data_IF_141493031078
#
_entry.id   IF_141493031078
#
_cell.length_a   1.000
_cell.length_b   1.000
_cell.length_c   1.000
_cell.angle_alpha   90.00
_cell.angle_beta   90.00
_cell.angle_gamma   90.00
#
_symmetry.space_group_name_H-M   'P 1'
#
loop_
_entity.id
_entity.type
_entity.pdbx_description
1 polymer ?
#
# COMPACT_ATOMS: atom_id res chain seq x y z
N UNK A 1 0.34 -16.81 -5.51
CA UNK A 1 -1.00 -16.30 -4.51
C UNK A 1 -1.27 -16.52 -3.35
N UNK A 2 -1.81 -17.98 -4.34
CA UNK A 2 -2.70 -18.37 -2.77
C UNK A 2 -2.18 -18.92 -1.79
N UNK A 3 -1.07 -19.24 -1.64
CA UNK A 3 0.00 -20.01 -0.08
C UNK A 3 -0.02 -18.86 0.43
N UNK A 4 0.66 -17.49 -0.49
CA UNK A 4 0.70 -16.44 0.30
C UNK A 4 -0.02 -15.26 0.84
N UNK A 5 -2.20 -15.99 0.31
CA UNK A 5 -3.00 -15.58 0.71
C UNK A 5 -3.52 -16.59 1.98
N UNK A 6 -2.95 -17.54 2.16
CA UNK A 6 -3.16 -18.66 3.13
C UNK A 6 -2.28 -18.31 4.56
N UNK A 7 -1.08 -18.25 4.13
CA UNK A 7 0.00 -17.24 5.14
C UNK A 7 -0.32 -15.99 5.77
N UNK A 8 -0.84 -15.09 5.07
CA UNK A 8 -1.43 -13.95 5.73
C UNK A 8 -2.64 -14.22 6.55
N UNK A 9 -3.76 -15.22 5.70
CA UNK A 9 -4.91 -15.23 6.74
C UNK A 9 -4.56 -16.08 8.21
N UNK A 10 -3.35 -17.50 8.11
CA UNK A 10 -2.54 -17.67 9.38
C UNK A 10 -2.47 -16.42 10.43
N UNK A 11 -1.65 -15.38 9.74
CA UNK A 11 -0.90 -14.40 10.38
C UNK A 11 -2.20 -13.71 11.01
N UNK A 12 -3.39 -13.50 11.23
CA UNK A 12 -4.59 -12.63 11.11
C UNK A 12 -5.28 -13.55 11.81
N UNK A 13 -5.84 -14.27 12.31
CA UNK A 13 -6.02 -15.41 12.70
C UNK A 13 -5.26 -16.02 14.60
N UNK A 14 -3.77 -15.83 13.93
CA UNK A 14 -3.22 -15.86 14.87
C UNK A 14 -2.43 -15.40 16.07
N UNK A 15 -2.36 -13.76 15.41
CA UNK A 15 -1.92 -12.69 15.95
C UNK A 15 -0.69 -12.66 16.12
N UNK A 16 0.39 -13.06 14.80
CA UNK A 16 1.89 -13.47 15.31
C UNK A 16 2.73 -12.63 15.17
N UNK A 17 2.34 -11.03 15.50
CA UNK A 17 2.66 -9.87 14.84
C UNK A 17 4.39 -9.80 15.40
N UNK A 18 4.35 -10.57 16.72
CA UNK A 18 5.48 -10.31 17.52
C UNK A 18 6.67 -11.35 17.15
N UNK A 19 6.17 -12.18 15.34
CA UNK A 19 7.06 -12.98 14.76
C UNK A 19 7.40 -12.41 13.65
N UNK A 20 6.99 -11.35 13.28
CA UNK A 20 7.26 -10.93 11.88
C UNK A 20 9.12 -10.86 11.55
N UNK A 21 10.07 -10.26 12.07
CA UNK A 21 11.40 -10.73 12.00
C UNK A 21 11.95 -11.79 12.21
N UNK A 22 11.47 -12.80 12.43
CA UNK A 22 11.18 -14.24 12.48
C UNK A 22 10.90 -14.84 11.26
N UNK A 23 9.77 -14.33 10.81
CA UNK A 23 9.05 -14.65 9.48
C UNK A 23 10.11 -13.98 8.54
N UNK A 24 10.59 -12.87 8.79
CA UNK A 24 11.42 -12.27 7.16
C UNK A 24 12.75 -13.08 7.08
N UNK A 25 13.12 -13.40 8.18
CA UNK A 25 14.61 -14.14 8.54
C UNK A 25 14.29 -15.52 7.81
N UNK A 26 13.39 -16.25 8.11
CA UNK A 26 13.22 -17.37 7.27
C UNK A 26 12.24 -16.89 5.76
N UNK A 27 12.26 -16.06 5.75
CA UNK A 27 12.17 -15.90 4.14
C UNK A 27 13.20 -15.50 3.31
N UNK A 28 14.32 -14.81 3.92
CA UNK A 28 15.77 -14.68 3.43
C UNK A 28 16.25 -16.17 3.36
N UNK A 29 16.47 -16.97 4.42
CA UNK A 29 16.55 -18.63 4.60
C UNK A 29 16.13 -19.03 3.72
N UNK A 30 15.27 -19.31 3.16
CA UNK A 30 13.95 -20.12 2.24
C UNK A 30 15.04 -19.47 0.68
N UNK A 31 14.85 -18.07 0.24
CA UNK A 31 15.60 -17.40 -0.50
C UNK A 31 16.93 -17.92 -1.26
N UNK A 32 17.84 -18.01 -0.19
CA UNK A 32 19.33 -18.65 -0.26
C UNK A 32 19.31 -19.73 0.15
N UNK A 33 18.75 -20.34 0.14
CA UNK A 33 18.55 -21.63 -0.18
C UNK A 33 18.18 -22.37 -1.54
N UNK A 34 16.90 -21.71 -2.12
CA UNK A 34 16.84 -21.74 -3.23
C UNK A 34 17.83 -21.25 -4.08
N UNK A 35 18.62 -20.38 -4.05
CA UNK A 35 19.94 -19.85 -4.79
C UNK A 35 20.82 -21.21 -4.87
N UNK A 36 20.99 -21.80 -3.68
CA UNK A 36 22.53 -22.92 -3.60
C UNK A 36 21.63 -24.15 -4.17
N UNK A 37 20.56 -24.21 -4.58
CA UNK A 37 20.05 -25.54 -5.11
C UNK A 37 19.78 -25.66 -6.92
N UNK A 38 21.49 -26.52 -7.40
CA UNK A 38 21.05 -26.18 -8.33
C UNK A 38 19.89 -26.74 -9.15
N UNK A 39 19.52 -26.30 -10.75
CA UNK A 39 18.42 -26.44 -11.34
C UNK A 39 18.81 -28.14 -12.36
N UNK A 40 18.08 -28.82 -11.87
CA UNK A 40 17.94 -30.31 -11.78
C UNK A 40 16.38 -30.62 -12.01
N UNK A 41 15.92 -31.88 -12.90
CA UNK A 41 14.48 -32.30 -13.11
C UNK A 41 14.36 -32.95 -11.58
N UNK A 42 15.08 -33.43 -11.27
CA UNK A 42 14.84 -34.23 -9.86
C UNK A 42 14.73 -33.47 -8.59
N UNK A 43 15.09 -32.19 -8.56
CA UNK A 43 15.29 -31.47 -7.67
C UNK A 43 14.17 -30.08 -7.64
N UNK A 44 13.03 -30.32 -8.79
CA UNK A 44 12.17 -29.67 -8.93
C UNK A 44 10.70 -29.65 -7.95
N UNK A 45 10.78 -30.21 -7.52
CA UNK A 45 9.32 -30.70 -6.48
C UNK A 45 10.30 -29.66 -5.26
N UNK A 46 11.31 -30.12 -4.86
CA UNK A 46 12.27 -29.60 -3.79
C UNK A 46 11.72 -28.10 -3.58
N UNK A 47 12.49 -27.56 -4.68
CA UNK A 47 12.36 -25.81 -5.04
C UNK A 47 10.76 -25.43 -5.42
N UNK A 48 9.85 -26.18 -5.78
CA UNK A 48 8.86 -25.74 -5.49
C UNK A 48 8.12 -25.71 -3.99
N UNK A 49 8.75 -26.94 -3.46
CA UNK A 49 8.19 -26.82 -2.33
C UNK A 49 8.90 -25.46 -1.14
N UNK A 50 10.15 -25.08 -1.77
CA UNK A 50 10.97 -24.03 -1.03
C UNK A 50 9.93 -22.60 -1.43
N UNK A 51 9.92 -22.51 -2.83
CA UNK A 51 8.58 -21.39 -3.30
C UNK A 51 7.41 -21.05 -2.79
N UNK A 52 7.08 -22.71 -2.02
CA UNK A 52 5.39 -22.36 -1.58
C UNK A 52 5.97 -21.92 0.04
N UNK A 53 6.81 -22.40 0.68
CA UNK A 53 7.38 -21.84 1.97
C UNK A 53 8.00 -20.73 1.81
N UNK A 54 8.52 -20.05 1.31
CA UNK A 54 9.27 -18.54 0.76
C UNK A 54 7.62 -17.55 1.03
N UNK A 55 6.56 -18.27 -0.38
CA UNK A 55 5.83 -17.42 -0.53
C UNK A 55 4.33 -17.22 0.71
N UNK A 56 4.55 -18.26 1.73
CA UNK A 56 3.61 -18.75 2.43
C UNK A 56 4.19 -17.71 3.46
N UNK A 57 5.86 -17.51 3.40
CA UNK A 57 5.86 -16.40 5.10
C UNK A 57 6.08 -15.21 4.51
N UNK A 58 5.98 -14.69 3.03
CA UNK A 58 6.06 -13.10 2.66
C UNK A 58 4.68 -13.07 2.85
N UNK A 59 3.16 -14.19 2.89
CA UNK A 59 2.06 -13.95 3.48
C UNK A 59 1.78 -13.56 4.65
N UNK A 60 2.86 -14.14 5.64
CA UNK A 60 2.57 -13.88 7.32
C UNK A 60 3.12 -12.71 7.04
N UNK A 61 4.43 -12.21 6.71
CA UNK A 61 5.22 -10.72 6.45
C UNK A 61 4.05 -9.21 6.25
N UNK A 62 3.00 -9.89 5.34
CA UNK A 62 1.68 -8.74 5.22
C UNK A 62 0.96 -8.83 6.23
N UNK A 63 0.52 -9.80 6.69
CA UNK A 63 -0.27 -9.64 8.49
C UNK A 63 -0.09 -8.50 8.68
N UNK A 64 0.79 -7.74 9.69
CA UNK A 64 0.65 -6.69 10.28
C UNK A 64 0.06 -5.48 9.32
N UNK A 65 0.35 -5.05 8.22
CA UNK A 65 -0.24 -4.46 7.18
C UNK A 65 -1.52 -4.96 7.10
N UNK A 66 -2.21 -5.96 7.05
CA UNK A 66 -3.84 -6.42 6.76
C UNK A 66 -4.72 -5.98 8.13
N UNK A 67 -3.76 -6.24 9.10
CA UNK A 67 -4.25 -6.31 10.22
C UNK A 67 -4.81 -4.15 10.15
N UNK A 68 -3.42 -4.22 10.20
CA UNK A 68 -4.14 -2.73 10.28
C UNK A 68 -4.90 -1.82 8.64
N UNK A 69 -5.41 -2.56 7.61
CA UNK A 69 -5.98 -2.03 6.79
C UNK A 69 -7.11 -2.37 6.90
N UNK A 70 -7.37 -3.66 7.47
CA UNK A 70 -8.80 -4.51 8.30
C UNK A 70 -9.59 -3.81 9.23
N UNK A 71 -8.09 -3.08 10.21
CA UNK A 71 -9.27 -1.92 10.90
C UNK A 71 -9.68 -1.00 10.86
N UNK A 72 -9.17 -0.25 9.87
CA UNK A 72 -9.75 0.90 9.15
C UNK A 72 -10.80 0.37 8.34
N UNK A 73 -10.69 -0.30 6.95
CA UNK A 73 -11.81 -1.06 6.24
C UNK A 73 -11.81 -2.47 5.82
N UNK A 74 -12.31 -3.21 5.75
CA UNK A 74 -12.03 -4.66 5.56
C UNK A 74 -12.38 -4.51 3.40
N UNK A 75 -13.17 -3.46 3.14
CA UNK A 75 -13.30 -3.42 1.76
C UNK A 75 -12.01 -3.14 0.65
N UNK A 76 -10.73 -2.43 1.80
CA UNK A 76 -9.66 -2.29 1.08
C UNK A 76 -8.74 -3.44 0.18
N UNK A 77 -8.76 -5.07 0.99
CA UNK A 77 -7.90 -6.07 0.65
C UNK A 77 -8.74 -6.55 -0.23
N UNK A 78 -10.20 -6.41 -1.31
CA UNK A 78 -10.23 -6.68 -2.31
C UNK A 78 -9.74 -5.55 -3.43
N UNK A 79 -10.36 -4.55 -3.14
CA UNK A 79 -10.19 -3.45 -4.09
C UNK A 79 -8.14 -3.29 -4.22
N UNK A 80 -8.12 -3.38 -3.46
CA UNK A 80 -6.14 -3.45 -3.38
C UNK A 80 -5.60 -4.84 -4.38
N UNK A 81 -5.95 -5.76 -3.79
CA UNK A 81 -5.72 -6.95 -4.92
C UNK A 81 -6.53 -6.76 -6.61
N UNK A 82 -7.42 -6.47 -6.67
CA UNK A 82 -8.24 -6.33 -8.03
C UNK A 82 -7.39 -5.24 -8.66
N UNK A 83 -6.98 -3.49 -7.95
CA UNK A 83 -6.27 -2.80 -8.52
C UNK A 83 -4.57 -3.25 -8.93
N UNK A 84 -4.18 -4.11 -8.08
CA UNK A 84 -2.63 -4.70 -8.35
C UNK A 84 -3.02 -5.95 -9.48
N UNK A 85 -3.88 -6.47 -9.61
CA UNK A 85 -3.82 -7.48 -10.83
C UNK A 85 -4.38 -7.13 -12.28
N UNK A 86 -5.13 -5.73 -12.00
CA UNK A 86 -5.14 -4.80 -13.35
C UNK A 86 -3.90 -3.94 -13.64
N UNK A 87 -3.15 -3.88 -13.16
CA UNK A 87 -1.85 -3.05 -13.12
C UNK A 87 -0.91 -3.68 -13.57
N UNK A 88 -0.72 -5.18 -12.70
CA UNK A 88 0.09 -6.23 -13.20
C UNK A 88 -0.60 -6.61 -14.40
N UNK A 89 -1.29 -6.90 -14.81
CA UNK A 89 -1.45 -7.54 -16.05
C UNK A 89 -1.53 -6.66 -17.23
N UNK A 90 -1.80 -5.34 -17.46
CA UNK A 90 -1.76 -4.12 -17.87
C UNK A 90 -0.12 -4.19 -18.36
N UNK A 91 0.87 -3.95 -17.53
CA UNK A 91 2.01 -3.46 -17.68
C UNK A 91 2.63 -4.94 -18.55
N UNK A 92 2.25 -6.20 -17.47
CA UNK A 92 2.91 -7.45 -18.51
C UNK A 92 2.63 -7.57 -19.73
N UNK A 93 1.34 -6.87 -19.92
CA UNK A 93 0.76 -6.73 -21.67
C UNK A 93 1.56 -6.22 -22.33
N UNK A 94 1.73 -4.74 -22.20
CA UNK A 94 2.66 -3.72 -22.24
C UNK A 94 3.85 -3.90 -22.72
N UNK A 95 4.62 -5.09 -21.60
CA UNK A 95 6.04 -5.62 -22.31
C UNK A 95 5.82 -6.54 -23.13
N UNK A 96 5.01 -7.49 -23.06
CA UNK A 96 5.03 -8.73 -24.02
C UNK A 96 4.99 -8.52 -25.02
N UNK A 97 4.04 -7.17 -25.84
CA UNK A 97 3.80 -6.79 -27.03
C UNK A 97 5.09 -5.46 -27.54
N UNK A 98 5.57 -5.40 -26.37
CA UNK A 98 7.14 -4.20 -26.79
C UNK A 98 8.27 -4.94 -27.02
N UNK A 99 8.50 -3.75 -28.31
CA UNK A 99 10.09 -4.40 -29.02
C UNK A 99 10.96 -5.34 -28.16
N UNK A 100 11.64 -6.11 -28.23
CA UNK A 100 12.57 -6.77 -27.53
C UNK A 100 13.68 -5.59 -26.88
N UNK A 101 14.40 -6.30 -26.01
CA UNK A 101 14.98 -5.48 -24.98
C UNK A 101 14.84 -3.75 -25.06
N UNK A 102 13.93 -3.11 -25.59
CA UNK A 102 13.59 -1.84 -25.07
C UNK A 102 13.54 -1.77 -23.38
N UNK A 103 12.74 -2.34 -22.94
CA UNK A 103 13.16 -2.05 -21.12
C UNK A 103 14.23 -2.66 -20.38
N UNK A 104 14.77 -3.08 -21.03
CA UNK A 104 16.35 -3.53 -20.36
C UNK A 104 16.99 -2.49 -20.16
N UNK A 105 17.30 -1.48 -20.91
CA UNK A 105 17.87 -0.15 -20.88
C UNK A 105 17.15 0.72 -19.64
N UNK A 106 15.86 0.57 -19.45
CA UNK A 106 15.32 0.97 -18.29
C UNK A 106 15.46 0.52 -17.46
N UNK A 107 16.33 -0.47 -16.81
CA UNK A 107 16.45 -1.16 -15.89
C UNK A 107 17.49 -0.46 -14.90
N UNK A 108 18.56 0.51 -15.73
CA UNK A 108 19.42 1.61 -14.67
C UNK A 108 18.77 2.22 -13.95
N UNK A 109 17.48 2.92 -14.54
CA UNK A 109 16.91 3.97 -14.25
C UNK A 109 15.77 3.39 -12.64
N UNK A 110 15.58 2.12 -13.59
CA UNK A 110 14.52 1.65 -12.16
C UNK A 110 15.47 1.06 -10.74
N UNK A 111 16.66 0.95 -10.87
CA UNK A 111 17.63 0.29 -9.87
C UNK A 111 18.34 1.90 -9.04
N UNK A 112 18.55 2.85 -9.73
CA UNK A 112 18.68 4.12 -9.78
C UNK A 112 17.69 5.09 -8.36
N UNK A 113 16.06 4.72 -9.13
CA UNK A 113 15.07 4.98 -8.37
C UNK A 113 14.82 4.18 -7.07
N UNK A 114 15.03 2.71 -6.70
CA UNK A 114 14.83 2.24 -5.84
C UNK A 114 16.06 2.42 -4.72
N UNK A 115 17.15 2.86 -5.34
CA UNK A 115 18.40 3.21 -4.34
C UNK A 115 18.18 4.41 -3.80
N UNK A 116 17.22 5.67 -4.35
CA UNK A 116 17.29 6.65 -4.02
C UNK A 116 15.80 7.21 -3.23
N UNK A 117 14.88 5.69 -3.10
CA UNK A 117 13.63 5.20 -2.27
C UNK A 117 14.21 5.22 -1.26
N UNK A 118 15.16 3.98 -0.93
CA UNK A 118 15.73 3.64 0.26
C UNK A 118 16.85 4.71 1.33
N UNK A 119 17.45 5.41 0.23
CA UNK A 119 17.87 7.09 0.69
C UNK A 119 16.80 7.48 1.58
N UNK A 120 15.33 8.00 0.69
CA UNK A 120 14.16 9.16 1.57
C UNK A 120 14.22 8.10 2.41
N UNK A 121 13.47 6.67 2.80
CA UNK A 121 13.15 6.25 3.23
C UNK A 121 13.64 6.37 5.00
N UNK A 122 15.07 6.29 4.51
CA UNK A 122 16.27 6.37 5.92
C UNK A 122 16.56 8.00 6.37
N UNK A 123 16.05 9.04 5.63
CA UNK A 123 15.76 10.49 5.99
C UNK A 123 14.66 10.45 6.66
N UNK A 124 13.94 9.86 6.20
CA UNK A 124 12.20 9.72 6.76
C UNK A 124 12.29 9.26 8.21
N UNK A 125 13.19 8.57 8.27
CA UNK A 125 13.29 7.77 9.86
C UNK A 125 14.03 8.97 10.72
N UNK A 126 14.52 10.00 10.52
CA UNK A 126 14.96 10.85 11.11
C UNK A 126 14.27 12.47 11.32
N UNK A 127 13.14 12.49 10.17
CA UNK A 127 12.48 13.69 9.72
C UNK A 127 11.07 13.53 10.19
N UNK A 128 10.98 12.46 10.29
CA UNK A 128 9.25 11.65 10.79
C UNK A 128 8.23 12.63 9.54
N UNK A 129 8.55 13.26 8.36
CA UNK A 129 7.66 14.20 7.75
C UNK A 129 6.40 12.86 6.94
N UNK A 130 5.41 13.05 7.38
CA UNK A 130 4.18 12.44 6.10
C UNK A 130 4.35 12.97 5.01
N UNK A 131 4.22 14.15 4.54
CA UNK A 131 4.63 14.32 3.31
C UNK A 131 5.56 13.40 2.96
N UNK A 132 6.86 13.65 3.09
CA UNK A 132 7.71 13.16 2.47
C UNK A 132 7.57 11.01 2.48
N UNK A 133 6.78 10.89 3.34
CA UNK A 133 6.40 8.87 3.59
C UNK A 133 5.05 9.16 2.29
N UNK A 134 4.31 10.05 2.00
CA UNK A 134 3.27 10.10 1.18
C UNK A 134 3.42 9.90 -0.19
N UNK A 135 4.63 10.94 -0.26
CA UNK A 135 5.37 10.96 -1.71
C UNK A 135 6.17 10.05 -2.32
N UNK A 136 6.70 9.69 -1.06
CA UNK A 136 7.87 7.92 -1.53
C UNK A 136 6.77 6.80 -1.56
N UNK A 137 5.68 6.21 -1.13
CA UNK A 137 4.49 5.53 -1.63
C UNK A 137 4.15 5.53 -2.95
N UNK A 138 4.15 6.85 -3.56
CA UNK A 138 3.13 7.18 -4.87
C UNK A 138 3.98 6.59 -5.79
N UNK A 139 5.84 7.17 -5.46
CA UNK A 139 6.88 6.88 -6.03
C UNK A 139 7.09 5.70 -6.30
N UNK A 140 6.75 4.79 -5.10
CA UNK A 140 7.08 3.34 -5.00
C UNK A 140 6.13 2.83 -5.88
N UNK A 141 5.10 3.21 -5.89
CA UNK A 141 4.05 2.57 -6.83
C UNK A 141 4.68 2.67 -8.00
N UNK A 142 5.01 3.97 -8.33
CA UNK A 142 5.35 4.19 -9.99
C UNK A 142 6.80 3.11 -10.59
N UNK A 143 7.65 3.51 -9.81
CA UNK A 143 8.48 2.48 -9.68
C UNK A 143 8.58 0.71 -9.58
N UNK A 144 7.69 0.20 -9.29
CA UNK A 144 7.28 -1.29 -9.13
C UNK A 144 6.38 -1.82 -10.15
N UNK A 145 5.52 -0.53 -10.80
CA UNK A 145 4.85 -0.77 -12.27
C UNK A 145 6.15 -0.71 -13.07
N UNK A 146 6.93 -0.04 -12.82
CA UNK A 146 8.16 -0.19 -14.03
C UNK A 146 9.18 -1.50 -13.59
N UNK A 147 8.96 -1.81 -12.55
CA UNK A 147 10.05 -3.49 -12.48
C UNK A 147 8.73 -4.53 -12.80
N UNK A 148 8.08 -4.20 -12.93
CA UNK A 148 7.07 -5.66 -13.59
C UNK A 148 7.23 -5.47 -15.37
N UNK A 149 7.52 -4.31 -15.40
CA UNK A 149 7.87 -4.26 -17.45
C UNK A 149 9.20 -4.70 -17.59
N UNK A 150 10.13 -4.42 -16.45
CA UNK A 150 11.79 -4.90 -16.73
C UNK A 150 11.71 -6.07 -16.53
N UNK A 151 11.09 -6.71 -15.54
CA UNK A 151 11.26 -8.02 -15.35
C UNK A 151 10.48 -8.81 -16.04
N UNK A 152 9.14 -8.68 -16.89
CA UNK A 152 8.69 -9.89 -17.47
C UNK A 152 9.56 -9.53 -18.82
N UNK A 153 10.02 -8.30 -19.27
CA UNK A 153 11.37 -8.07 -20.27
C UNK A 153 12.51 -9.22 -20.17
N UNK A 154 12.85 -9.21 -18.92
CA UNK A 154 14.35 -9.93 -18.47
C UNK A 154 13.79 -11.19 -18.71
N UNK A 155 12.80 -11.66 -17.95
CA UNK A 155 12.48 -13.40 -17.93
C UNK A 155 12.09 -13.69 -19.80
N UNK A 156 11.68 -13.01 -20.46
CA UNK A 156 11.34 -12.67 -22.18
C UNK A 156 12.79 -13.46 -22.71
N UNK A 157 13.95 -12.17 -22.41
CA UNK A 157 15.44 -12.69 -23.51
C UNK A 157 15.78 -13.69 -22.13
N UNK A 158 15.69 -14.10 -20.62
CA UNK A 158 16.53 -15.12 -20.88
C UNK A 158 16.03 -16.39 -21.49
N UNK A 159 14.55 -16.42 -21.50
CA UNK A 159 13.70 -17.42 -22.04
C UNK A 159 14.31 -17.69 -23.53
N UNK A 160 14.44 -16.56 -24.45
CA UNK A 160 14.79 -17.11 -25.67
C UNK A 160 16.67 -17.22 -25.69
N UNK A 161 17.18 -16.70 -24.55
CA UNK A 161 18.81 -17.19 -24.78
C UNK A 161 18.89 -18.62 -24.04
N UNK A 162 17.63 -19.34 -23.30
CA UNK A 162 17.43 -21.19 -23.46
C UNK A 162 17.37 -21.36 -22.14
N UNK A 163 17.56 -20.17 -21.17
CA UNK A 163 17.21 -20.18 -19.63
C UNK A 163 15.82 -20.81 -19.24
N UNK A 164 15.80 -22.08 -18.46
CA UNK A 164 14.31 -22.48 -18.34
C UNK A 164 14.17 -22.35 -16.83
N UNK A 165 14.84 -21.68 -15.84
CA UNK A 165 14.76 -21.72 -14.84
C UNK A 165 13.26 -21.10 -14.61
N UNK A 166 11.85 -21.15 -14.60
CA UNK A 166 10.76 -20.78 -14.66
C UNK A 166 10.16 -20.64 -13.15
N UNK A 167 10.91 -21.50 -12.33
CA UNK A 167 11.20 -21.39 -11.13
C UNK A 167 11.66 -19.68 -10.46
N UNK A 168 12.65 -19.29 -11.05
CA UNK A 168 13.45 -18.33 -10.40
C UNK A 168 12.46 -17.00 -11.37
N UNK A 169 12.12 -17.30 -12.36
CA UNK A 169 11.25 -16.58 -12.91
C UNK A 169 9.71 -15.76 -12.03
N UNK A 170 8.99 -17.42 -11.48
CA UNK A 170 7.99 -16.95 -10.92
C UNK A 170 8.12 -16.48 -9.69
N UNK A 171 9.61 -16.10 -8.94
CA UNK A 171 9.76 -15.79 -7.98
C UNK A 171 9.79 -14.00 -8.54
N UNK A 172 10.76 -13.69 -9.31
CA UNK A 172 10.64 -12.23 -9.58
C UNK A 172 9.34 -11.72 -10.00
N UNK A 173 8.77 -12.60 -10.53
CA UNK A 173 7.15 -11.79 -10.82
C UNK A 173 6.10 -11.76 -9.59
N UNK A 174 6.12 -12.64 -8.86
CA UNK A 174 5.68 -12.96 -7.48
C UNK A 174 6.17 -11.49 -6.60
N UNK A 175 7.28 -11.04 -6.03
CA UNK A 175 8.01 -10.44 -5.60
C UNK A 175 6.84 -8.85 -6.17
N UNK A 176 7.34 -8.62 -7.54
CA UNK A 176 6.54 -7.70 -8.16
C UNK A 176 5.35 -7.04 -7.43
N UNK A 177 4.51 -8.29 -8.06
CA UNK A 177 3.17 -8.57 -7.67
C UNK A 177 2.16 -8.12 -6.13
N UNK A 178 3.63 -8.64 -5.21
CA UNK A 178 3.10 -8.30 -4.11
C UNK A 178 3.55 -6.73 -3.48
N UNK A 179 4.75 -6.52 -4.04
CA UNK A 179 4.99 -5.25 -3.58
C UNK A 179 3.91 -3.78 -3.73
N UNK A 180 3.41 -4.18 -5.43
CA UNK A 180 2.09 -3.24 -5.98
C UNK A 180 1.07 -3.30 -5.07
N UNK A 181 1.03 -4.71 -4.41
CA UNK A 181 0.06 -5.33 -3.40
C UNK A 181 -0.18 -4.22 -2.23
N UNK A 182 1.10 -4.42 -1.94
CA UNK A 182 1.63 -3.64 -0.57
C UNK A 182 1.38 -1.94 -0.97
N UNK A 183 2.47 -1.89 -1.48
CA UNK A 183 1.84 -0.31 -1.91
C UNK A 183 0.11 0.34 -2.02
N UNK A 184 -0.54 -0.49 -2.64
CA UNK A 184 -1.82 0.01 -3.11
C UNK A 184 -3.00 -0.45 -1.85
N UNK A 185 -2.39 -1.10 -0.71
CA UNK A 185 -3.08 -1.04 0.17
C UNK A 185 -2.67 -0.03 1.36
N UNK A 186 -1.39 0.49 1.29
CA UNK A 186 -1.55 1.61 1.68
C UNK A 186 -1.83 2.63 1.80
N UNK A 187 -1.63 3.32 -0.04
CA UNK A 187 -2.44 4.37 -0.32
C UNK A 187 -3.66 4.34 -0.47
N UNK A 188 -4.43 2.99 -0.20
CA UNK A 188 -5.94 2.67 0.10
C UNK A 188 -6.27 3.16 1.52
N UNK A 189 -5.39 2.86 2.62
CA UNK A 189 -5.70 2.92 3.61
C UNK A 189 -5.78 4.25 4.43
N UNK A 190 -4.41 5.11 3.60
CA UNK A 190 -4.50 6.65 4.12
C UNK A 190 -5.57 6.87 3.46
N UNK A 191 -6.45 6.76 2.59
CA UNK A 191 -7.30 7.71 1.71
C UNK A 191 -8.80 7.64 2.15
N UNK A 192 -8.81 6.62 3.03
CA UNK A 192 -9.99 6.16 4.05
C UNK A 192 -9.86 6.79 5.38
N UNK A 193 -8.61 7.14 5.97
CA UNK A 193 -8.20 7.59 7.13
C UNK A 193 -9.11 9.24 7.29
N UNK A 194 -9.91 9.71 7.71
CA UNK A 194 -10.46 11.39 6.87
C UNK A 194 -9.19 12.08 8.13
N UNK A 195 -9.21 13.28 6.81
CA UNK A 195 -7.69 14.49 7.29
C UNK A 195 -8.41 15.25 8.76
N UNK A 196 -7.78 15.16 9.58
CA UNK A 196 -8.35 15.93 11.05
C UNK A 196 -9.19 16.82 10.67
N UNK A 197 -10.01 17.68 11.34
CA UNK A 197 -11.09 18.84 11.13
C UNK A 197 -9.82 20.01 11.35
N UNK A 198 -10.19 20.87 10.08
CA UNK A 198 -9.28 21.89 9.84
C UNK A 198 -9.83 22.61 10.78
N UNK A 199 -9.43 22.55 11.82
CA UNK A 199 -9.65 23.72 12.53
C UNK A 199 -9.51 25.14 11.28
N UNK A 200 -10.17 25.61 11.16
CA UNK A 200 -10.08 26.81 10.88
C UNK A 200 -10.60 27.65 11.54
N UNK A 201 -9.41 28.73 11.97
CA UNK A 201 -8.92 29.50 12.78
C UNK A 201 -10.37 30.90 12.31
N UNK A 202 -11.22 30.51 12.68
CA UNK A 202 -12.74 31.26 13.02
C UNK A 202 -11.73 32.78 13.73
N UNK A 203 -11.27 33.77 13.19
CA UNK A 203 -10.56 34.77 13.94
C UNK A 203 -11.84 35.32 14.79
N UNK A 204 -11.59 34.46 16.14
CA UNK A 204 -12.60 35.43 17.06
C UNK A 204 -12.03 36.42 17.46
N UNK A 205 -12.73 37.67 17.04
CA UNK A 205 -12.50 39.31 17.27
C UNK A 205 -13.64 38.99 18.59
N UNK A 206 -13.08 38.55 19.54
CA UNK A 206 -13.79 39.16 21.21
C UNK A 206 -13.66 40.56 21.04
N UNK A 207 -14.44 41.22 21.06
CA UNK A 207 -14.90 42.33 21.50
C UNK A 207 -15.32 42.23 23.04
N UNK A 208 -14.29 42.27 24.03
CA UNK A 208 -14.28 42.75 25.50
C UNK A 208 -15.49 43.59 25.41
N UNK A 209 -17.44 43.20 25.71
CA UNK A 209 -18.45 44.74 26.85
C UNK A 209 -17.72 44.38 27.81
N UNK A 210 -17.85 45.50 28.65
CA UNK A 210 -17.80 44.74 30.40
C UNK A 210 -19.20 44.64 30.74
N UNK A 211 -19.09 44.39 32.25
CA UNK A 211 -20.54 43.63 32.82
C UNK A 211 -21.38 44.80 33.42
N UNK A 212 -23.06 44.50 33.12
CA UNK A 212 -23.52 45.20 33.61
C UNK A 212 -24.94 44.79 33.66
N UNK A 213 -25.70 44.42 34.85
CA UNK A 213 -26.69 44.13 35.44
C UNK A 213 -28.09 43.80 34.31
N UNK A 214 -28.84 42.93 34.87
CA UNK A 214 -30.22 42.55 35.31
C UNK A 214 -30.94 42.47 33.57
N UNK A 215 -31.33 41.21 33.40
CA UNK A 215 -32.92 40.64 33.41
C UNK A 215 -32.59 39.37 33.05
N UNK A 216 -34.10 38.95 33.08
CA UNK A 216 -35.12 37.43 32.85
C UNK A 216 -34.68 37.20 31.44
N UNK A 217 -34.56 35.83 31.55
CA UNK A 217 -35.13 34.67 30.95
C UNK A 217 -35.07 35.22 29.36
N UNK A 218 -34.64 34.09 28.42
CA UNK A 218 -35.26 33.78 27.14
C UNK A 218 -34.95 32.76 26.80
N UNK A 219 -34.89 31.46 26.47
CA UNK A 219 -34.41 29.98 25.88
C UNK A 219 -34.61 30.77 24.44
N UNK A 220 -33.88 30.22 23.49
CA UNK A 220 -34.46 30.41 22.44
C UNK A 220 -32.85 28.76 21.74
N UNK A 221 -33.81 27.64 21.76
CA UNK A 221 -32.92 26.63 20.78
C UNK A 221 -33.49 26.68 19.61
N UNK A 222 -32.68 26.99 18.79
CA UNK A 222 -32.48 26.72 17.64
C UNK A 222 -31.81 25.68 16.67
N UNK A 223 -32.60 24.31 16.54
CA UNK A 223 -32.10 23.10 15.64
C UNK A 223 -32.33 23.90 14.63
N UNK A 224 -31.43 23.83 13.38
CA UNK A 224 -31.52 24.03 11.96
C UNK A 224 -30.90 22.17 11.38
N UNK A 225 -32.28 22.05 11.37
CA UNK A 225 -32.20 20.71 10.14
C UNK A 225 -32.48 21.29 8.72
N UNK A 226 -32.14 20.79 7.71
CA UNK A 226 -32.18 20.91 6.39
C UNK A 226 -33.19 21.08 5.92
N UNK A 227 -33.58 22.21 4.59
CA UNK A 227 -34.50 22.55 3.67
C UNK A 227 -35.33 24.34 4.36
N UNK A 228 -34.93 24.98 3.54
CA UNK A 228 -35.65 26.40 3.44
C UNK A 228 -35.10 27.36 4.48
N UNK A 229 -34.04 28.27 4.33
CA UNK A 229 -33.82 29.40 5.41
C UNK A 229 -34.88 30.66 4.06
N UNK A 230 -36.44 30.74 4.74
CA UNK A 230 -37.06 31.54 4.93
C UNK A 230 -37.51 32.69 6.18
N UNK A 231 -36.66 33.50 5.99
CA UNK A 231 -36.64 34.96 7.03
C UNK A 231 -38.21 35.37 7.01
N UNK A 232 -38.43 34.65 7.91
CA UNK A 232 -39.71 35.63 8.40
C UNK A 232 -39.59 36.46 9.56
N UNK A 233 -38.90 37.44 9.76
CA UNK A 233 -39.03 38.33 11.10
C UNK A 233 -40.26 38.98 10.83
N UNK A 234 -41.98 38.75 11.44
CA UNK A 234 -42.66 38.92 11.76
C UNK A 234 -42.91 39.52 13.07
N UNK A 235 -43.44 40.99 13.01
CA UNK A 235 -43.21 42.09 13.91
C UNK A 235 -44.41 42.10 15.09
N UNK A 236 -44.27 41.91 16.55
CA UNK A 236 -45.03 41.70 17.29
C UNK A 236 -44.47 42.98 18.60
N UNK A 237 -43.75 44.05 18.45
CA UNK A 237 -44.51 44.73 19.59
C UNK A 237 -45.50 45.19 19.74
N UNK A 238 -46.66 44.91 20.62
CA UNK A 238 -47.59 45.71 21.50
C UNK A 238 -48.00 45.64 22.49
N UNK A 239 -47.39 46.63 23.40
CA UNK A 239 -48.05 46.80 24.99
C UNK A 239 -47.98 45.96 25.75
#
# INVERSE_FOLDING_TARGET
MFVAAAGAYVNVVTHLVQLSLLTGLGSLGLMIWLMSTPHSAETEQKRLGMLAGFAFLTGVNLGPLLEMCIAINPSILPTAFLGTAVIFTCFTLSALYARRRSYLYLGGFLFSGLSLMFFFSLVNLFVGSTWLFTANLYVGLMVMCGFVLFDTQLIIEKAESGDKDYIWHCVDLFLDFVNIFRELMIILGMNEVPPPPRTSAKNNSVCDEPPTATSTRFSCHHDCNSLSCSAGCGAGCAA
#
